data_IF_119393671019
#
_entry.id   IF_119393671019
#
_cell.length_a   1.000
_cell.length_b   1.000
_cell.length_c   1.000
_cell.angle_alpha   90.00
_cell.angle_beta   90.00
_cell.angle_gamma   90.00
#
_symmetry.space_group_name_H-M   'P 1'
#
loop_
_entity.id
_entity.type
_entity.pdbx_description
1 polymer ?
#
# COMPACT_ATOMS: atom_id res chain seq x y z
N UNK A 1 11.77 -10.73 4.74
CA UNK A 1 12.14 -8.86 4.18
C UNK A 1 10.30 -8.87 4.14
N UNK A 2 9.45 -9.21 4.06
CA UNK A 2 8.21 -8.42 3.91
C UNK A 2 7.45 -8.02 5.68
N UNK A 3 8.09 -9.25 6.59
CA UNK A 3 7.76 -8.86 8.22
C UNK A 3 8.42 -7.10 8.61
N UNK A 4 9.28 -6.98 7.64
CA UNK A 4 10.27 -5.47 8.16
C UNK A 4 9.16 -4.04 7.44
N UNK A 5 9.08 -4.54 6.56
CA UNK A 5 7.92 -3.50 6.00
C UNK A 5 6.96 -3.57 7.04
N UNK A 6 5.74 -4.15 6.72
CA UNK A 6 4.75 -4.03 7.43
C UNK A 6 5.41 -3.71 8.95
N UNK A 7 6.30 -3.63 9.62
CA UNK A 7 6.45 -3.32 11.11
C UNK A 7 7.12 -1.54 10.79
N UNK A 8 7.10 -0.92 9.23
CA UNK A 8 7.69 0.51 8.90
C UNK A 8 6.15 1.18 8.58
N UNK A 9 5.22 1.10 8.18
CA UNK A 9 3.90 1.26 7.73
C UNK A 9 3.39 1.50 9.25
N UNK A 10 3.50 0.10 10.19
CA UNK A 10 2.61 0.01 11.46
C UNK A 10 2.91 1.08 12.37
N UNK A 11 4.37 1.73 12.27
CA UNK A 11 4.46 2.84 13.05
C UNK A 11 3.95 3.89 13.02
N UNK A 12 3.18 4.05 11.95
CA UNK A 12 2.26 4.86 12.00
C UNK A 12 1.12 5.29 12.77
N UNK A 13 0.74 4.35 14.18
CA UNK A 13 -0.62 4.23 14.22
C UNK A 13 -1.10 5.73 14.78
N UNK A 14 -2.28 5.74 14.11
CA UNK A 14 -3.52 6.57 13.99
C UNK A 14 -4.27 6.81 15.50
N UNK A 15 -3.36 7.61 16.29
CA UNK A 15 -4.03 7.45 17.73
C UNK A 15 -5.21 8.33 17.84
N UNK A 16 -6.47 7.27 18.16
CA UNK A 16 -7.51 7.77 18.81
C UNK A 16 -7.75 8.41 20.27
N UNK A 17 -7.19 9.90 20.49
CA UNK A 17 -7.85 10.28 21.96
C UNK A 17 -8.97 10.87 21.92
N UNK A 18 -10.05 10.13 23.04
CA UNK A 18 -10.74 10.67 23.15
C UNK A 18 -11.16 11.65 24.25
N UNK A 19 -10.85 13.03 23.73
CA UNK A 19 -11.07 14.31 24.13
C UNK A 19 -12.54 14.92 24.39
N UNK A 20 -13.32 14.02 25.02
CA UNK A 20 -14.52 14.53 25.11
C UNK A 20 -15.59 13.86 26.21
N UNK A 21 -16.37 14.14 27.01
CA UNK A 21 -17.71 13.32 27.41
C UNK A 21 -18.59 13.04 26.36
N UNK A 22 -19.18 11.59 26.73
CA UNK A 22 -20.35 10.85 25.80
C UNK A 22 -19.60 10.22 24.57
N UNK A 23 -18.95 10.40 23.90
CA UNK A 23 -19.20 10.16 22.42
C UNK A 23 -18.56 8.83 22.34
N UNK A 24 -19.44 7.67 21.90
CA UNK A 24 -19.50 6.53 22.04
C UNK A 24 -18.37 6.14 20.99
N UNK A 25 -17.52 5.61 21.28
CA UNK A 25 -16.30 5.37 19.99
C UNK A 25 -16.92 4.89 18.26
N UNK A 26 -16.52 5.39 17.29
CA UNK A 26 -17.24 4.95 16.13
C UNK A 26 -15.85 3.95 15.27
N UNK A 27 -15.55 2.48 16.05
CA UNK A 27 -15.01 1.87 15.15
C UNK A 27 -14.83 2.10 13.35
N UNK A 28 -16.21 1.82 13.22
CA UNK A 28 -16.35 1.72 11.31
C UNK A 28 -15.61 2.76 10.93
N UNK A 29 -15.96 3.78 11.12
CA UNK A 29 -15.02 5.15 10.86
C UNK A 29 -13.90 5.50 11.15
N UNK A 30 -13.68 4.78 12.33
CA UNK A 30 -11.99 4.50 12.37
C UNK A 30 -10.90 3.89 11.08
N UNK A 31 -11.65 2.58 11.07
CA UNK A 31 -11.36 1.38 10.09
C UNK A 31 -11.60 2.31 9.18
N UNK A 32 -12.28 3.10 8.59
CA UNK A 32 -12.26 3.27 6.72
C UNK A 32 -11.68 4.36 6.66
N UNK A 33 -11.30 5.41 7.86
CA UNK A 33 -10.51 6.46 7.66
C UNK A 33 -9.48 5.97 7.69
N UNK A 34 -8.95 5.41 8.22
CA UNK A 34 -7.39 4.88 8.06
C UNK A 34 -7.23 3.94 6.82
N UNK A 35 -7.98 3.19 5.89
CA UNK A 35 -7.53 2.51 4.83
C UNK A 35 -7.93 3.88 4.08
N UNK A 36 -9.35 4.60 3.96
CA UNK A 36 -8.63 5.97 3.49
C UNK A 36 -7.67 6.80 3.21
N UNK A 37 -7.06 6.64 4.39
CA UNK A 37 -5.98 7.71 4.45
C UNK A 37 -5.05 7.08 4.12
N UNK A 38 -4.58 5.72 4.15
CA UNK A 38 -3.51 5.17 3.29
C UNK A 38 -3.49 4.98 2.55
N UNK A 39 -4.50 4.17 1.79
CA UNK A 39 -4.17 3.98 0.27
C UNK A 39 -5.26 5.14 -0.66
N UNK A 40 -5.57 5.99 -0.33
CA UNK A 40 -6.39 7.02 -1.06
C UNK A 40 -6.25 8.21 -1.09
N UNK A 41 -5.50 8.31 0.10
CA UNK A 41 -4.93 9.87 0.83
C UNK A 41 -6.37 11.07 0.99
N UNK A 42 -7.49 9.88 1.27
CA UNK A 42 -8.25 10.56 1.47
C UNK A 42 -8.98 10.77 3.05
N UNK A 43 -8.79 12.22 3.24
CA UNK A 43 -9.22 12.70 4.68
C UNK A 43 -10.76 13.22 4.65
N UNK A 44 -11.53 12.76 5.72
CA UNK A 44 -12.68 13.47 5.53
C UNK A 44 -12.93 14.22 7.19
N UNK A 45 -13.67 14.68 7.38
CA UNK A 45 -13.91 15.51 8.41
C UNK A 45 -14.56 14.90 10.10
N UNK A 46 -15.00 13.55 9.56
CA UNK A 46 -15.53 12.71 10.29
C UNK A 46 -14.25 12.48 11.00
N UNK A 47 -13.69 11.69 10.01
CA UNK A 47 -12.52 11.09 10.26
C UNK A 47 -11.66 11.95 11.44
N UNK A 48 -11.49 13.37 10.68
CA UNK A 48 -10.31 14.05 11.74
C UNK A 48 -11.06 14.46 13.69
N UNK A 49 -11.94 13.98 13.57
CA UNK A 49 -12.91 14.43 15.06
C UNK A 49 -12.63 12.83 15.82
N UNK A 50 -12.27 11.82 15.08
CA UNK A 50 -11.81 10.51 15.84
C UNK A 50 -10.44 10.60 16.01
N UNK A 51 -9.56 10.99 14.94
CA UNK A 51 -8.07 10.95 15.45
C UNK A 51 -7.37 12.17 16.16
N UNK A 52 -6.10 12.45 16.53
CA UNK A 52 -5.80 13.39 16.97
C UNK A 52 -4.58 14.15 15.88
N UNK A 53 -4.67 13.54 14.75
CA UNK A 53 -3.98 14.56 13.71
C UNK A 53 -4.09 14.75 13.14
N UNK A 54 -3.43 16.00 12.73
CA UNK A 54 -3.79 17.10 11.71
C UNK A 54 -4.33 16.48 10.27
N UNK A 55 -4.62 16.83 9.02
CA UNK A 55 -4.76 16.93 7.75
C UNK A 55 -3.17 16.82 7.01
N UNK A 56 -2.36 17.79 7.71
CA UNK A 56 -0.58 17.58 7.25
C UNK A 56 -0.73 16.82 7.15
N UNK A 57 -0.43 15.86 8.50
CA UNK A 57 0.01 14.67 9.30
C UNK A 57 -0.06 13.06 8.75
N UNK A 58 -1.49 13.27 8.37
CA UNK A 58 -2.32 12.58 7.79
C UNK A 58 -1.89 11.80 6.21
N UNK A 59 -1.39 13.07 5.66
CA UNK A 59 -0.80 13.16 3.87
C UNK A 59 0.86 13.22 4.10
N UNK A 60 1.72 13.27 5.04
CA UNK A 60 2.70 12.94 5.20
C UNK A 60 2.62 10.98 5.62
N UNK A 61 1.95 10.64 6.35
CA UNK A 61 1.59 9.38 6.48
C UNK A 61 1.26 8.63 4.74
N UNK A 62 0.36 9.01 4.07
CA UNK A 62 0.16 8.52 3.17
C UNK A 62 1.56 8.66 2.12
N UNK A 63 2.30 9.71 1.77
CA UNK A 63 3.72 9.99 1.57
C UNK A 63 4.71 8.63 1.77
N UNK A 64 4.95 8.86 2.95
CA UNK A 64 5.54 7.88 3.80
C UNK A 64 5.32 6.43 3.44
N UNK A 65 4.15 6.11 3.24
CA UNK A 65 3.67 4.97 2.57
C UNK A 65 3.83 4.58 1.24
N UNK A 66 4.21 5.46 0.32
CA UNK A 66 4.25 5.11 -0.89
C UNK A 66 5.69 4.98 -1.28
N UNK A 67 6.19 5.37 -0.30
CA UNK A 67 8.27 5.63 -0.52
C UNK A 67 8.69 4.07 0.12
N UNK A 68 7.91 3.58 1.31
CA UNK A 68 7.82 2.22 1.49
C UNK A 68 7.62 1.17 0.42
N UNK A 69 5.86 1.53 -0.20
CA UNK A 69 6.05 0.66 -1.64
C UNK A 69 7.10 0.66 -2.57
N UNK A 70 7.88 1.85 -2.83
CA UNK A 70 8.34 2.11 -3.89
C UNK A 70 10.13 1.66 -3.45
N UNK A 71 10.36 1.24 -2.54
CA UNK A 71 11.59 0.36 -1.65
C UNK A 71 11.03 -0.66 -2.09
N UNK A 72 10.16 -1.35 -1.80
CA UNK A 72 9.79 -2.74 -1.77
C UNK A 72 10.01 -3.19 -3.54
N UNK A 73 8.90 -2.50 -4.16
CA UNK A 73 9.14 -2.61 -5.39
C UNK A 73 10.67 -2.75 -5.98
N UNK A 74 11.43 -1.86 -5.78
CA UNK A 74 12.84 -1.44 -6.69
C UNK A 74 13.12 -3.16 -5.89
N UNK A 75 13.23 -3.30 -4.64
CA UNK A 75 14.11 -4.83 -4.07
C UNK A 75 13.18 -6.00 -4.75
N UNK A 76 11.95 -6.07 -5.31
CA UNK A 76 11.16 -6.86 -5.83
C UNK A 76 11.58 -7.09 -7.27
N UNK A 77 11.75 -6.02 -8.19
CA UNK A 77 12.29 -6.30 -9.28
C UNK A 77 13.79 -6.06 -9.00
N UNK A 78 14.79 -6.38 -8.58
CA UNK A 78 15.53 -6.05 -8.42
C UNK A 78 16.64 -4.86 -9.06
N UNK A 79 16.20 -3.54 -8.75
CA UNK A 79 16.91 -2.67 -9.20
C UNK A 79 18.09 -2.05 -7.80
N UNK A 80 19.23 -2.23 -9.01
CA UNK A 80 20.24 -1.35 -8.28
C UNK A 80 20.27 0.16 -7.73
N UNK A 81 19.41 0.72 -7.00
CA UNK A 81 19.18 2.20 -6.87
C UNK A 81 20.23 3.05 -6.95
N UNK A 82 21.44 2.52 -6.46
CA UNK A 82 23.06 3.32 -7.21
C UNK A 82 23.08 3.27 -8.69
N UNK A 83 22.46 2.73 -9.08
CA UNK A 83 23.07 2.85 -10.51
C UNK A 83 21.87 3.40 -11.25
N UNK A 84 20.63 3.21 -10.77
CA UNK A 84 19.47 3.20 -11.55
C UNK A 84 19.49 4.91 -11.83
N UNK A 85 18.67 5.47 -13.35
CA UNK A 85 18.62 6.90 -13.54
C UNK A 85 18.06 7.48 -12.33
N UNK A 86 18.57 8.97 -12.51
CA UNK A 86 18.26 9.88 -11.61
C UNK A 86 16.37 9.92 -11.08
N UNK A 87 15.59 10.51 -10.67
CA UNK A 87 14.01 10.11 -10.48
C UNK A 87 13.29 8.92 -10.86
N UNK A 88 14.12 7.86 -10.75
CA UNK A 88 13.62 6.49 -10.46
C UNK A 88 13.16 5.69 -9.66
N UNK A 89 13.19 6.49 -8.51
CA UNK A 89 12.77 6.28 -6.85
C UNK A 89 11.21 7.35 -7.11
N UNK A 90 11.33 8.37 -7.37
CA UNK A 90 10.07 9.40 -7.44
C UNK A 90 9.02 8.48 -8.90
N UNK A 91 9.67 8.20 -9.61
CA UNK A 91 8.36 7.73 -10.84
C UNK A 91 7.76 6.08 -9.85
N UNK A 92 8.77 5.33 -9.49
CA UNK A 92 7.80 3.89 -8.84
C UNK A 92 6.38 4.72 -7.45
N UNK A 93 7.20 5.94 -6.85
CA UNK A 93 6.23 6.37 -5.99
C UNK A 93 5.31 7.01 -6.97
N UNK A 94 4.71 7.41 -8.06
CA UNK A 94 3.97 8.17 -8.84
C UNK A 94 3.15 6.79 -9.45
N UNK A 95 3.85 5.71 -9.65
CA UNK A 95 3.94 4.15 -9.86
C UNK A 95 2.63 3.62 -8.56
N UNK A 96 3.08 3.66 -7.67
CA UNK A 96 2.22 3.25 -6.63
C UNK A 96 1.07 4.27 -6.47
N UNK A 97 1.29 5.77 -6.10
CA UNK A 97 0.10 6.65 -6.33
C UNK A 97 -1.05 6.36 -7.27
N UNK A 98 -0.46 5.88 -8.29
CA UNK A 98 -1.89 5.72 -9.66
C UNK A 98 -2.02 4.21 -9.17
N UNK A 99 -1.43 2.99 -8.67
CA UNK A 99 -2.16 1.34 -8.13
C UNK A 99 -3.02 2.01 -7.09
N UNK A 100 -2.62 2.17 -6.41
CA UNK A 100 -3.72 2.72 -4.73
C UNK A 100 -4.95 3.22 -5.27
N UNK A 101 -5.11 4.09 -6.10
CA UNK A 101 -6.30 5.02 -6.65
C UNK A 101 -7.24 3.82 -6.85
N UNK A 102 -6.89 2.62 -7.11
CA UNK A 102 -7.67 1.37 -7.46
C UNK A 102 -8.36 0.68 -6.50
N UNK A 103 -7.76 1.02 -4.94
CA UNK A 103 -8.16 0.47 -3.46
C UNK A 103 -9.32 0.64 -3.78
N UNK A 104 -10.40 -1.02 -2.86
CA UNK A 104 -11.58 -0.89 -3.16
C UNK A 104 -11.61 -2.28 -1.71
N UNK A 105 -12.37 -1.82 -0.99
CA UNK A 105 -12.43 -2.24 0.76
C UNK A 105 -13.89 -2.07 0.80
N UNK A 106 -14.70 -2.65 2.04
CA UNK A 106 -15.90 -2.22 2.76
C UNK A 106 -15.60 -2.57 4.17
N UNK A 107 -15.95 -2.05 4.77
CA UNK A 107 -15.77 -1.79 6.45
C UNK A 107 -17.35 -1.96 6.42
N UNK A 108 -17.13 -3.47 7.59
CA UNK A 108 -18.95 -4.22 7.90
C UNK A 108 -18.69 -3.41 9.47
N UNK A 109 -20.01 -3.55 9.92
CA UNK A 109 -20.64 -3.25 11.32
C UNK A 109 -19.80 -3.71 12.59
N UNK A 110 -19.08 -3.08 13.48
CA UNK A 110 -18.29 -3.03 14.26
C UNK A 110 -19.23 -4.12 15.14
N UNK A 111 -18.33 -5.21 15.92
CA UNK A 111 -19.27 -6.14 17.24
C UNK A 111 -17.69 -5.97 18.46
N UNK A 112 -18.55 -5.37 19.51
CA UNK A 112 -18.16 -5.02 20.36
C UNK A 112 -17.87 -6.48 21.53
N UNK A 113 -16.08 -6.40 21.79
CA UNK A 113 -15.68 -7.26 22.30
C UNK A 113 -14.89 -6.94 24.04
N UNK A 114 -15.39 -6.98 24.56
CA UNK A 114 -15.13 -6.41 25.99
C UNK A 114 -14.84 -4.63 26.04
N UNK A 115 -13.83 -4.28 26.04
CA UNK A 115 -13.30 -2.45 26.08
C UNK A 115 -12.86 -2.49 24.35
N UNK A 116 -12.56 -3.59 23.58
CA UNK A 116 -12.28 -3.92 22.52
C UNK A 116 -13.32 -3.76 20.70
N UNK A 117 -13.02 -3.62 19.66
CA UNK A 117 -14.03 -3.87 18.61
C UNK A 117 -13.43 -5.01 17.51
N UNK A 118 -14.02 -5.75 17.39
CA UNK A 118 -14.07 -6.71 16.03
C UNK A 118 -15.10 -5.89 14.83
N UNK A 119 -14.29 -5.71 13.76
CA UNK A 119 -14.46 -5.19 12.68
C UNK A 119 -14.51 -6.09 11.40
N UNK A 120 -15.26 -6.42 10.24
CA UNK A 120 -14.84 -7.11 9.20
C UNK A 120 -14.55 -6.26 8.31
N UNK A 121 -13.70 -6.73 7.28
CA UNK A 121 -13.19 -5.85 6.22
C UNK A 121 -12.63 -7.30 5.04
N UNK A 122 -13.89 -6.45 4.46
CA UNK A 122 -14.04 -6.89 2.49
C UNK A 122 -12.38 -6.44 2.02
N UNK A 123 -11.54 -6.79 1.42
CA UNK A 123 -11.14 -6.48 0.45
C UNK A 123 -11.18 -6.53 -1.03
N UNK A 124 -10.74 -5.94 -1.91
CA UNK A 124 -11.01 -6.42 -3.87
C UNK A 124 -9.26 -6.69 -3.89
N UNK A 125 -9.02 -7.52 -3.96
CA UNK A 125 -6.92 -7.73 -4.39
C UNK A 125 -6.71 -6.88 -5.72
N UNK A 126 -6.22 -6.34 -5.98
CA UNK A 126 -5.56 -5.72 -7.22
C UNK A 126 -5.00 -6.56 -7.58
N UNK A 127 -5.22 -7.33 -9.22
CA UNK A 127 -4.69 -8.00 -9.70
C UNK A 127 -4.01 -7.85 -10.67
N UNK A 128 -2.90 -6.26 -11.18
CA UNK A 128 -2.00 -5.74 -11.58
C UNK A 128 -0.42 -7.34 -11.38
N UNK A 129 -0.45 -7.17 -10.35
CA UNK A 129 0.73 -8.29 -10.18
C UNK A 129 0.58 -9.93 -10.66
N UNK A 130 -0.51 -10.37 -10.93
CA UNK A 130 -0.95 -11.07 -11.11
C UNK A 130 -1.16 -11.53 -13.16
N UNK A 131 -1.46 -10.19 -13.32
CA UNK A 131 -1.76 -9.68 -15.08
C UNK A 131 -0.31 -9.64 -15.39
N UNK A 132 0.69 -9.14 -14.88
CA UNK A 132 2.37 -9.19 -14.76
C UNK A 132 2.68 -10.53 -14.76
N UNK A 133 2.57 -11.39 -14.12
CA UNK A 133 2.88 -12.44 -14.26
C UNK A 133 2.33 -13.26 -15.21
N UNK A 134 1.04 -13.51 -15.47
CA UNK A 134 0.66 -14.57 -16.57
C UNK A 134 0.64 -13.68 -17.56
N UNK A 135 0.89 -12.68 -18.34
CA UNK A 135 1.39 -12.01 -19.48
C UNK A 135 2.41 -11.03 -19.75
N UNK A 136 2.76 -10.20 -18.64
CA UNK A 136 4.05 -9.10 -18.61
C UNK A 136 5.11 -9.92 -18.84
N UNK A 137 5.43 -11.09 -18.56
CA UNK A 137 6.81 -11.10 -18.60
C UNK A 137 7.09 -12.21 -19.63
N UNK A 138 6.34 -12.74 -20.37
CA UNK A 138 6.21 -13.29 -21.54
C UNK A 138 6.72 -12.71 -22.47
N UNK A 139 6.37 -11.42 -22.43
CA UNK A 139 6.27 -10.35 -23.44
C UNK A 139 7.86 -9.59 -22.91
N UNK A 140 8.10 -9.23 -21.94
CA UNK A 140 8.98 -8.94 -21.84
C UNK A 140 10.46 -9.66 -22.49
N UNK A 141 10.25 -10.81 -21.91
CA UNK A 141 11.43 -12.12 -22.22
C UNK A 141 11.54 -11.66 -23.58
N UNK A 142 10.39 -11.58 -24.92
CA UNK A 142 10.70 -11.90 -26.09
C UNK A 142 11.84 -10.35 -26.55
N UNK A 143 11.38 -9.09 -26.11
CA UNK A 143 11.82 -7.97 -26.18
C UNK A 143 12.98 -7.71 -26.10
N UNK A 144 13.28 -8.40 -24.41
CA UNK A 144 14.91 -8.48 -24.04
C UNK A 144 15.70 -9.23 -24.38
N UNK A 145 15.20 -10.27 -25.13
CA UNK A 145 16.27 -11.20 -25.54
C UNK A 145 16.40 -10.48 -27.08
N UNK A 146 15.64 -9.96 -27.69
CA UNK A 146 15.97 -9.31 -29.02
C UNK A 146 16.91 -7.87 -29.54
N UNK A 147 17.11 -7.64 -27.81
CA UNK A 147 18.29 -6.70 -27.87
C UNK A 147 19.58 -7.36 -27.06
N UNK A 148 20.03 -8.81 -26.88
CA UNK A 148 20.70 -9.29 -26.39
C UNK A 148 22.04 -8.46 -26.75
N UNK A 149 22.23 -8.59 -28.18
CA UNK A 149 23.57 -8.18 -28.81
C UNK A 149 23.66 -6.55 -28.48
N UNK A 150 22.79 -5.62 -28.27
CA UNK A 150 23.18 -4.23 -27.44
C UNK A 150 23.26 -4.58 -26.24
N UNK A 151 22.74 -4.88 -25.65
CA UNK A 151 22.81 -5.17 -23.93
C UNK A 151 24.25 -5.65 -23.57
N UNK A 152 24.91 -6.66 -24.62
CA UNK A 152 25.93 -7.43 -23.94
C UNK A 152 27.31 -6.33 -24.48
N UNK A 153 27.23 -5.19 -24.65
CA UNK A 153 28.33 -3.81 -24.94
C UNK A 153 27.56 -2.27 -24.46
N UNK A 154 26.90 -2.92 -23.23
CA UNK A 154 26.04 -1.79 -22.19
C UNK A 154 27.15 -1.63 -21.31
N UNK A 155 27.60 -0.22 -20.22
CA UNK A 155 27.62 -0.81 -19.18
C UNK A 155 27.10 -0.88 -18.18
N UNK A 156 27.29 -1.24 -17.01
CA UNK A 156 26.64 -1.54 -16.12
C UNK A 156 25.17 -0.51 -14.75
N UNK A 157 25.40 0.77 -15.60
CA UNK A 157 24.50 1.95 -15.55
C UNK A 157 23.82 2.16 -16.78
N UNK A 158 24.39 1.64 -18.06
CA UNK A 158 23.04 1.68 -18.97
C UNK A 158 22.20 0.15 -19.37
N UNK A 159 22.90 -0.80 -18.95
CA UNK A 159 22.40 -1.92 -18.52
C UNK A 159 21.23 -1.58 -17.35
N UNK A 160 21.62 -1.48 -16.37
CA UNK A 160 20.71 -0.77 -15.01
C UNK A 160 19.18 0.21 -15.59
N UNK A 161 20.13 1.30 -16.28
CA UNK A 161 18.77 2.26 -16.66
C UNK A 161 17.81 1.43 -17.74
N UNK A 162 18.32 0.67 -18.79
CA UNK A 162 17.59 -0.33 -19.57
C UNK A 162 16.86 -1.08 -18.85
N UNK A 163 16.88 -1.57 -18.07
CA UNK A 163 16.53 -2.24 -17.03
C UNK A 163 15.52 -1.65 -16.67
N UNK A 164 15.26 -0.44 -15.72
CA UNK A 164 14.88 0.01 -15.07
C UNK A 164 13.65 0.36 -15.73
N UNK A 165 13.51 0.97 -16.98
CA UNK A 165 12.70 1.99 -17.85
C UNK A 165 11.92 0.65 -18.42
N UNK A 166 12.44 -0.45 -18.88
CA UNK A 166 11.57 -1.45 -19.64
C UNK A 166 10.60 -2.69 -18.54
N UNK A 167 11.15 -2.37 -16.97
CA UNK A 167 10.42 -2.94 -16.29
C UNK A 167 9.32 -2.15 -15.75
N UNK A 168 9.83 -0.19 -15.49
CA UNK A 168 8.83 0.20 -15.06
C UNK A 168 7.47 0.52 -16.33
N UNK A 169 8.15 0.71 -17.47
CA UNK A 169 7.11 1.01 -18.69
C UNK A 169 6.12 -0.33 -18.39
N UNK A 170 6.33 -1.62 -18.51
CA UNK A 170 5.44 -2.67 -18.67
C UNK A 170 4.62 -2.94 -17.28
N UNK A 171 4.88 -2.42 -15.79
CA UNK A 171 4.25 -2.01 -14.87
C UNK A 171 3.19 -0.91 -15.20
N UNK A 172 3.39 -0.03 -15.87
CA UNK A 172 3.27 1.42 -16.05
C UNK A 172 1.67 1.51 -17.12
N UNK A 173 1.64 0.07 -17.78
CA UNK A 173 1.38 -0.07 -19.73
C UNK A 173 -0.16 -1.52 -18.82
N UNK A 174 0.18 -1.97 -17.59
CA UNK A 174 -1.11 -2.51 -16.99
C UNK A 174 -1.99 -1.64 -16.05
N UNK A 175 -1.55 -0.50 -15.44
CA UNK A 175 -2.45 0.49 -14.77
C UNK A 175 -3.80 0.69 -15.55
N UNK A 176 -3.77 0.83 -16.42
CA UNK A 176 -5.01 1.06 -16.99
C UNK A 176 -6.08 -0.24 -17.22
N UNK A 177 -5.70 -1.55 -16.88
CA UNK A 177 -6.18 -2.72 -17.22
C UNK A 177 -6.38 -3.53 -15.72
N UNK A 178 -6.30 -2.54 -14.66
CA UNK A 178 -6.62 -3.01 -13.29
C UNK A 178 -7.80 -3.33 -13.08
N UNK A 179 -8.10 -4.77 -12.53
CA UNK A 179 -9.56 -5.32 -12.29
C UNK A 179 -9.01 -6.06 -11.05
N UNK A 180 -9.74 -6.24 -10.84
CA UNK A 180 -9.70 -7.40 -9.12
C UNK A 180 -9.64 -8.84 -9.00
N UNK A 181 -8.83 -9.59 -8.18
CA UNK A 181 -9.22 -10.84 -8.28
C UNK A 181 -10.65 -11.10 -7.03
N UNK A 182 -10.71 -12.02 -6.68
CA UNK A 182 -11.78 -12.35 -5.51
C UNK A 182 -11.90 -11.87 -4.56
N UNK A 183 -13.07 -11.12 -3.83
CA UNK A 183 -12.49 -10.56 -2.69
C UNK A 183 -12.18 -11.63 -1.49
N UNK A 184 -11.72 -10.70 -0.70
CA UNK A 184 -11.52 -11.59 0.64
C UNK A 184 -11.87 -10.80 2.12
N UNK A 185 -12.26 -11.44 2.96
CA UNK A 185 -13.28 -10.66 4.09
C UNK A 185 -12.43 -11.24 5.27
N UNK A 186 -11.66 -10.47 6.02
CA UNK A 186 -10.52 -10.60 7.41
C UNK A 186 -11.54 -9.97 8.32
N UNK A 187 -11.34 -10.45 9.43
CA UNK A 187 -11.81 -9.92 10.80
C UNK A 187 -10.77 -9.17 11.42
N UNK A 188 -10.70 -8.13 11.69
CA UNK A 188 -9.72 -7.10 12.33
C UNK A 188 -9.79 -6.63 13.47
N UNK A 189 -9.07 -6.69 14.69
CA UNK A 189 -9.49 -6.26 15.79
C UNK A 189 -8.57 -4.76 16.67
N UNK A 190 -9.42 -3.89 17.08
CA UNK A 190 -9.45 -2.52 17.54
C UNK A 190 -9.49 -2.96 18.91
N UNK A 191 -7.91 -2.15 19.64
CA UNK A 191 -7.66 -2.75 20.81
C UNK A 191 -7.46 -1.38 21.72
N UNK A 192 -8.15 -0.98 22.81
CA UNK A 192 -8.17 -0.09 23.36
C UNK A 192 -6.77 -0.25 24.33
N UNK A 193 -5.94 0.78 24.35
CA UNK A 193 -4.85 0.90 25.31
C UNK A 193 -5.26 1.31 27.05
N UNK A 194 -4.29 1.05 27.45
CA UNK A 194 -4.28 1.60 28.58
C UNK A 194 -4.53 3.35 28.86
N UNK A 195 -4.18 3.90 28.09
CA UNK A 195 -4.27 5.76 27.88
C UNK A 195 -5.66 5.48 27.26
N UNK A 196 -6.24 4.68 26.97
CA UNK A 196 -8.04 4.67 26.39
C UNK A 196 -8.00 4.96 24.98
N UNK A 197 -7.05 4.79 24.01
CA UNK A 197 -6.54 5.32 22.93
C UNK A 197 -6.89 4.27 22.04
N UNK A 198 -7.61 3.99 20.65
CA UNK A 198 -7.64 2.71 20.08
C UNK A 198 -7.22 2.54 18.96
N UNK A 199 -6.80 1.09 18.70
CA UNK A 199 -5.10 1.06 17.98
C UNK A 199 -5.64 -0.49 17.01
N UNK A 200 -5.68 0.15 15.63
CA UNK A 200 -5.43 -1.51 15.26
C UNK A 200 -4.40 -2.10 14.98
N UNK A 201 -4.38 -3.69 15.13
CA UNK A 201 -3.31 -3.70 15.61
C UNK A 201 -2.22 -4.38 14.28
N UNK A 202 -0.90 -4.27 14.47
CA UNK A 202 0.46 -4.17 13.99
C UNK A 202 0.29 -5.28 12.55
N UNK A 203 -0.61 -6.44 12.86
CA UNK A 203 -0.51 -8.05 12.15
C UNK A 203 -2.00 -7.79 12.02
N UNK A 204 -2.64 -6.76 12.59
CA UNK A 204 -4.39 -6.98 11.31
C UNK A 204 -4.23 -5.71 10.13
N UNK A 205 -2.95 -4.85 10.57
CA UNK A 205 -2.84 -3.85 9.54
C UNK A 205 -2.45 -4.55 8.20
N UNK A 206 -1.22 -5.46 8.74
CA UNK A 206 -0.46 -6.34 7.80
C UNK A 206 -1.43 -7.18 6.97
N UNK A 207 -2.25 -7.71 7.30
CA UNK A 207 -2.87 -8.84 6.66
C UNK A 207 -3.58 -7.70 5.34
N UNK A 208 -4.00 -6.71 5.94
CA UNK A 208 -5.11 -5.61 5.31
C UNK A 208 -3.86 -5.52 3.91
N UNK A 209 -2.78 -4.87 4.22
CA UNK A 209 -1.63 -4.26 3.22
C UNK A 209 -1.59 -5.70 2.29
N UNK A 210 -1.07 -7.14 2.88
CA UNK A 210 -1.09 -8.28 2.08
C UNK A 210 -2.10 -8.27 0.92
N UNK A 211 -3.40 -8.07 1.43
CA UNK A 211 -4.06 -8.51 0.44
C UNK A 211 -4.62 -7.23 -0.67
N UNK A 212 -4.16 -6.15 -0.45
CA UNK A 212 -4.16 -4.52 -1.25
C UNK A 212 -3.86 -5.16 -2.50
N UNK A 213 -2.67 -5.65 -2.55
CA UNK A 213 -1.77 -5.67 -3.54
C UNK A 213 -0.78 -7.35 -3.27
N UNK A 214 -1.15 -8.26 -4.22
CA UNK A 214 -0.44 -9.59 -4.02
C UNK A 214 0.74 -10.09 -5.11
N UNK A 215 1.98 -10.18 -4.32
CA UNK A 215 2.98 -10.30 -5.31
C UNK A 215 3.38 -12.04 -5.10
#
# INVERSE_FOLDING_TARGET
MKRIICALLCAVMLVCSLTGCLATFDAKAYVQGNLDVVYLNKVTDGYLKIVSNSKEELNDIYEQGLEVEADYFASYFDFDMTLAPEGTFERIVEVYRQIYAYSKYEVGEPTKSGDDYLVSVTIYPIDIMQQINDEGWAAFETDWMAMSETLATMTDEELEAAWTEVILDMVESYIPKIGYLEPETISIQIVKGDDGAYVISDNDFGRIDALIIQY
#
